data_IF_366522071526
#
_entry.id   IF_366522071526
#
_cell.length_a   1.000
_cell.length_b   1.000
_cell.length_c   1.000
_cell.angle_alpha   90.00
_cell.angle_beta   90.00
_cell.angle_gamma   90.00
#
_symmetry.space_group_name_H-M   'P 1'
#
loop_
_entity.id
_entity.type
_entity.pdbx_description
1 polymer ?
#
# COMPACT_ATOMS: atom_id res chain seq x y z
N UNK A 1 9.80 30.60 8.96
CA UNK A 1 8.70 30.80 8.05
C UNK A 1 8.37 29.90 8.37
N UNK A 2 6.45 29.82 8.95
CA UNK A 2 5.65 29.19 9.29
C UNK A 2 5.13 28.38 7.93
N UNK A 3 5.82 27.02 7.76
CA UNK A 3 5.54 26.50 6.90
C UNK A 3 4.42 25.73 6.65
N UNK A 4 2.94 26.15 5.92
CA UNK A 4 1.65 25.70 6.22
C UNK A 4 1.68 24.67 5.92
N UNK A 5 0.90 23.29 6.49
CA UNK A 5 0.48 21.90 6.29
C UNK A 5 -0.96 21.88 5.54
N UNK A 6 -0.81 20.87 4.97
CA UNK A 6 -2.14 20.61 4.15
C UNK A 6 -2.17 18.87 4.96
N UNK A 7 -3.75 18.43 5.41
CA UNK A 7 -3.81 17.27 5.80
C UNK A 7 -4.99 16.50 4.46
N UNK A 8 -4.30 15.89 3.70
CA UNK A 8 -4.92 14.93 3.10
C UNK A 8 -5.89 14.14 3.05
N UNK A 9 -6.09 13.68 4.31
CA UNK A 9 -7.45 13.43 4.55
C UNK A 9 -8.66 14.05 4.56
N UNK A 10 -8.26 15.26 4.94
CA UNK A 10 -9.66 16.41 5.43
C UNK A 10 -9.78 16.91 3.48
N UNK A 11 -8.52 17.25 3.10
CA UNK A 11 -8.08 17.58 1.94
C UNK A 11 -9.26 16.74 0.66
N UNK A 12 -8.62 15.69 0.71
CA UNK A 12 -9.27 14.83 0.15
C UNK A 12 -11.08 14.54 0.20
N UNK A 13 -11.62 14.47 1.63
CA UNK A 13 -12.75 14.71 2.08
C UNK A 13 -13.55 16.30 1.16
N UNK A 14 -12.97 17.00 0.87
CA UNK A 14 -13.19 18.56 0.44
C UNK A 14 -13.75 18.16 -0.50
N UNK A 15 -13.07 17.90 -1.15
CA UNK A 15 -12.73 17.87 -3.09
C UNK A 15 -13.31 16.50 -3.40
N UNK A 16 -13.69 15.55 -2.51
CA UNK A 16 -14.04 14.39 -2.73
C UNK A 16 -13.32 13.27 -3.34
N UNK A 17 -12.15 13.29 -3.44
CA UNK A 17 -10.54 12.80 -3.79
C UNK A 17 -10.24 11.51 -3.31
N UNK A 18 -10.41 10.21 -3.65
CA UNK A 18 -10.06 9.05 -2.86
C UNK A 18 -8.44 9.54 -2.52
N UNK A 19 -8.30 8.66 -1.17
CA UNK A 19 -7.03 9.06 -0.26
C UNK A 19 -5.84 8.29 -1.17
N UNK A 20 -6.64 7.10 -1.39
CA UNK A 20 -5.23 6.38 -2.30
C UNK A 20 -5.13 7.12 -3.81
N UNK A 21 -5.56 7.70 -4.19
CA UNK A 21 -5.52 8.65 -5.49
C UNK A 21 -4.04 9.88 -4.84
N UNK A 22 -4.36 10.68 -3.86
CA UNK A 22 -3.73 11.62 -3.21
C UNK A 22 -2.71 11.01 -3.24
N UNK A 23 -2.38 9.99 -2.61
CA UNK A 23 -1.30 8.87 -1.62
C UNK A 23 -0.34 8.31 -2.96
N UNK A 24 -0.79 8.02 -3.99
CA UNK A 24 -0.01 7.97 -5.42
C UNK A 24 0.46 9.22 -5.80
N UNK A 25 -0.34 10.28 -6.20
CA UNK A 25 -0.18 11.35 -6.77
C UNK A 25 1.21 11.84 -6.20
N UNK A 26 0.83 11.71 -4.62
CA UNK A 26 2.60 12.35 -4.08
C UNK A 26 3.93 11.66 -4.27
N UNK A 27 3.62 10.29 -4.41
CA UNK A 27 4.43 9.35 -4.67
C UNK A 27 5.24 9.36 -5.93
N UNK A 28 4.09 9.84 -7.26
CA UNK A 28 4.62 10.09 -8.04
C UNK A 28 5.38 11.52 -8.54
N UNK A 29 4.60 12.48 -7.85
CA UNK A 29 5.53 13.42 -7.77
C UNK A 29 6.43 14.52 -6.91
N UNK A 30 6.72 13.53 -6.46
CA UNK A 30 8.28 13.34 -5.16
C UNK A 30 7.72 14.39 -4.04
N UNK A 31 6.78 13.90 -3.87
CA UNK A 31 5.93 14.93 -2.81
C UNK A 31 6.02 14.22 -0.75
N UNK A 32 6.69 14.53 -0.50
CA UNK A 32 6.99 14.32 0.95
C UNK A 32 5.39 14.20 1.66
N UNK A 33 5.17 12.82 2.25
CA UNK A 33 4.15 12.60 3.24
C UNK A 33 4.67 12.57 4.70
N UNK A 34 4.67 13.69 5.33
CA UNK A 34 4.85 13.42 7.02
C UNK A 34 3.06 12.78 7.53
N UNK A 35 3.73 11.22 8.22
CA UNK A 35 2.85 10.89 9.26
C UNK A 35 2.70 11.67 10.53
N UNK A 36 1.60 11.92 11.07
CA UNK A 36 1.29 12.42 11.99
C UNK A 36 0.49 11.80 13.06
N UNK A 37 0.62 10.85 13.65
CA UNK A 37 -0.61 10.03 14.16
C UNK A 37 -1.48 9.56 13.01
N UNK A 38 -2.70 9.91 13.13
CA UNK A 38 -3.00 8.98 12.25
C UNK A 38 -3.41 10.00 10.63
N UNK A 39 -2.87 11.11 10.91
CA UNK A 39 -3.01 12.06 9.64
C UNK A 39 -1.73 11.93 8.47
N UNK A 40 -2.09 12.11 7.51
CA UNK A 40 -1.40 12.45 6.63
C UNK A 40 -0.60 14.08 5.70
N UNK A 41 0.28 14.61 6.22
CA UNK A 41 0.34 16.07 6.34
C UNK A 41 1.07 15.88 4.95
N UNK A 42 0.84 17.41 3.81
CA UNK A 42 2.20 17.28 2.64
C UNK A 42 2.41 18.96 3.22
N UNK A 43 3.32 19.72 2.97
CA UNK A 43 3.73 21.00 2.32
C UNK A 43 3.10 21.27 2.06
N UNK A 44 2.06 22.97 2.73
CA UNK A 44 1.24 23.56 1.05
C UNK A 44 2.21 23.87 0.53
N UNK A 45 3.60 24.58 0.30
CA UNK A 45 4.06 25.21 -1.02
C UNK A 45 5.14 23.87 -1.12
N UNK A 46 5.25 23.63 -2.30
CA UNK A 46 6.33 22.70 -3.04
C UNK A 46 7.54 23.33 -3.47
N UNK A 47 8.61 23.23 -2.91
CA UNK A 47 9.64 24.06 -3.33
C UNK A 47 10.40 23.48 -4.26
N UNK A 48 10.44 22.27 -4.97
CA UNK A 48 10.83 21.27 -6.17
C UNK A 48 9.72 21.97 -7.00
N UNK A 49 8.61 22.63 -7.41
CA UNK A 49 7.79 22.48 -8.67
C UNK A 49 7.47 24.11 -8.55
N UNK A 50 8.22 24.95 -7.13
CA UNK A 50 7.33 26.39 -7.02
C UNK A 50 5.78 26.71 -7.35
N UNK A 51 4.94 25.94 -6.80
CA UNK A 51 3.57 25.84 -6.98
C UNK A 51 3.24 24.70 -5.40
N UNK A 52 1.90 25.63 -5.10
CA UNK A 52 1.32 24.62 -3.92
C UNK A 52 0.94 23.44 -4.73
N UNK A 53 0.85 22.49 -3.35
CA UNK A 53 1.15 21.45 -3.20
C UNK A 53 -0.91 21.01 -3.52
N UNK A 54 -1.78 21.66 -3.12
CA UNK A 54 -3.15 21.76 -3.11
C UNK A 54 -3.62 22.07 -4.67
N UNK A 55 -2.92 22.85 -5.30
CA UNK A 55 -3.56 23.11 -6.53
C UNK A 55 -2.54 21.99 -7.35
N UNK A 56 -1.74 21.81 -7.23
CA UNK A 56 -0.92 20.57 -8.22
C UNK A 56 -1.70 19.53 -7.41
N UNK A 57 -2.51 18.96 -6.90
CA UNK A 57 -3.45 17.46 -6.46
C UNK A 57 -4.47 17.57 -7.05
N UNK A 58 -5.36 18.73 -6.57
CA UNK A 58 -6.49 18.74 -7.58
C UNK A 58 -6.13 18.73 -8.98
N UNK A 59 -5.13 19.53 -9.74
CA UNK A 59 -4.96 19.51 -10.92
C UNK A 59 -4.49 18.18 -11.66
N UNK A 60 -3.97 17.19 -10.96
CA UNK A 60 -3.58 15.87 -11.24
C UNK A 60 -5.18 14.95 -10.60
N UNK A 61 -5.95 15.27 -10.42
CA UNK A 61 -7.05 14.97 -9.92
C UNK A 61 -8.07 15.24 -11.09
N UNK A 62 -7.77 16.11 -11.55
CA UNK A 62 -9.04 17.00 -12.69
C UNK A 62 -7.76 16.39 -13.92
N UNK A 63 -7.02 16.28 -13.89
CA UNK A 63 -6.75 15.77 -15.28
C UNK A 63 -6.92 13.97 -15.52
N UNK A 64 -6.40 13.34 -14.21
CA UNK A 64 -7.19 11.98 -13.99
C UNK A 64 -8.38 11.49 -14.53
N UNK A 65 -9.30 12.81 -14.38
CA UNK A 65 -10.79 12.43 -14.43
C UNK A 65 -10.93 12.57 -15.66
N UNK A 66 -10.33 13.78 -16.56
CA UNK A 66 -10.76 13.86 -17.69
C UNK A 66 -10.30 12.75 -18.61
N UNK A 67 -8.81 12.20 -18.50
CA UNK A 67 -7.62 11.22 -19.33
C UNK A 67 -8.02 9.91 -18.70
N UNK A 68 -8.02 9.71 -17.73
CA UNK A 68 -8.03 8.74 -17.17
C UNK A 68 -6.08 8.54 -16.60
N UNK A 69 -5.50 9.15 -16.79
CA UNK A 69 -4.10 9.48 -16.30
C UNK A 69 -3.70 10.46 -15.80
N UNK A 70 -2.12 11.04 -15.09
CA UNK A 70 -1.73 11.96 -14.53
C UNK A 70 -0.41 12.28 -15.50
N UNK A 71 -0.48 12.19 -16.82
CA UNK A 71 1.06 12.33 -17.62
C UNK A 71 1.47 13.68 -17.49
N UNK A 72 0.38 14.99 -17.83
CA UNK A 72 0.87 16.46 -17.64
C UNK A 72 1.60 16.59 -16.57
N UNK A 73 0.72 16.65 -15.64
CA UNK A 73 1.26 16.53 -14.19
C UNK A 73 2.72 15.70 -13.90
N UNK A 74 2.41 14.67 -13.98
CA UNK A 74 3.58 13.65 -14.03
C UNK A 74 4.69 14.43 -14.92
N UNK A 75 5.03 14.80 -15.97
CA UNK A 75 6.07 15.59 -16.92
C UNK A 75 6.35 17.31 -16.61
N UNK A 76 5.75 17.19 -15.10
CA UNK A 76 5.37 19.06 -14.86
C UNK A 76 5.33 19.90 -15.69
N UNK A 77 4.13 19.53 -17.16
CA UNK A 77 3.73 20.57 -18.13
C UNK A 77 1.99 20.94 -17.44
N UNK A 78 2.20 21.97 -16.54
CA UNK A 78 0.75 22.40 -16.36
C UNK A 78 0.71 23.70 -17.39
N UNK A 79 -0.77 22.96 -17.55
CA UNK A 79 -1.43 24.00 -18.46
C UNK A 79 -2.16 25.48 -17.01
N UNK A 80 -1.21 26.43 -17.90
CA UNK A 80 -1.40 27.66 -16.88
C UNK A 80 -2.67 28.19 -16.35
N UNK A 81 -3.79 28.03 -17.24
CA UNK A 81 -4.78 28.50 -17.61
C UNK A 81 -5.62 27.41 -15.90
N UNK A 82 -5.65 25.96 -16.31
CA UNK A 82 -6.61 25.40 -15.67
C UNK A 82 -5.31 24.90 -14.10
N UNK A 83 -3.96 24.99 -13.88
CA UNK A 83 -3.84 25.43 -12.71
C UNK A 83 -3.71 26.34 -11.71
N UNK A 84 -4.27 27.59 -12.60
CA UNK A 84 -4.31 28.72 -12.03
C UNK A 84 -6.12 28.68 -11.27
N UNK A 85 -7.33 27.96 -11.90
CA UNK A 85 -8.32 28.06 -11.65
C UNK A 85 -8.81 27.08 -10.62
N UNK A 86 -7.63 25.67 -10.56
CA UNK A 86 -7.44 25.03 -9.62
C UNK A 86 -6.77 25.34 -7.85
N UNK A 87 -5.95 26.30 -8.15
CA UNK A 87 -5.57 26.83 -7.20
C UNK A 87 -6.45 28.43 -6.39
N UNK A 88 -7.45 28.81 -7.45
CA UNK A 88 -8.47 29.82 -6.94
C UNK A 88 -9.33 28.75 -5.95
N UNK A 89 -9.99 27.40 -6.93
CA UNK A 89 -10.85 26.49 -6.27
C UNK A 89 -9.99 25.85 -4.51
N UNK A 90 -9.10 25.35 -5.06
CA UNK A 90 -7.79 25.39 -3.69
C UNK A 90 -8.22 26.31 -2.48
N UNK A 91 -7.69 27.56 -3.04
CA UNK A 91 -7.60 29.07 -2.16
C UNK A 91 -9.03 29.59 -1.61
N UNK A 92 -10.01 29.21 -2.13
CA UNK A 92 -11.67 29.41 -1.41
C UNK A 92 -11.91 28.46 -0.37
N UNK A 93 -11.38 27.05 -0.41
CA UNK A 93 -11.46 25.78 0.33
C UNK A 93 -10.20 25.98 1.41
N UNK A 94 -9.15 26.45 1.49
CA UNK A 94 -7.84 26.43 2.05
C UNK A 94 -8.29 26.30 3.47
N UNK A 95 -9.13 26.79 4.02
CA UNK A 95 -9.10 26.99 6.11
C UNK A 95 -10.04 25.69 6.05
N UNK A 96 -10.51 24.45 5.21
CA UNK A 96 -11.13 23.56 5.52
C UNK A 96 -9.72 22.64 6.02
N UNK A 97 -8.45 22.88 5.67
CA UNK A 97 -7.80 21.30 5.20
C UNK A 97 -6.53 22.01 5.79
N UNK A 98 -6.17 23.49 6.23
CA UNK A 98 -4.94 23.47 6.51
C UNK A 98 -4.89 23.93 7.73
N UNK A 99 -3.84 23.26 8.30
CA UNK A 99 -3.25 23.20 9.76
C UNK A 99 -1.89 24.13 10.02
N UNK A 100 -1.94 24.80 10.96
CA UNK A 100 -1.21 25.66 11.76
C UNK A 100 -0.09 24.80 12.32
N UNK A 101 1.14 24.67 12.33
CA UNK A 101 2.24 23.61 12.71
C UNK A 101 2.12 24.69 14.22
N UNK A 102 1.82 23.51 15.02
CA UNK A 102 1.62 23.61 16.32
C UNK A 102 3.18 22.52 16.66
N UNK A 103 4.05 23.26 17.25
CA UNK A 103 5.39 22.43 17.36
C UNK A 103 5.50 21.52 18.46
N UNK A 104 4.28 20.20 18.59
CA UNK A 104 4.55 19.31 19.42
C UNK A 104 5.49 18.41 18.89
N UNK A 105 6.19 18.66 20.11
CA UNK A 105 7.52 17.16 19.30
C UNK A 105 6.53 15.63 19.71
N UNK A 106 6.22 15.04 18.38
CA UNK A 106 5.84 13.81 18.46
C UNK A 106 7.32 13.15 17.15
N UNK A 107 7.39 11.74 17.19
CA UNK A 107 8.83 11.31 16.86
C UNK A 107 8.55 11.10 15.44
N UNK A 108 9.12 12.13 15.02
CA UNK A 108 9.22 12.09 13.30
C UNK A 108 9.86 11.01 12.35
N UNK A 109 9.25 9.74 12.27
CA UNK A 109 9.49 9.16 11.30
C UNK A 109 9.94 9.19 10.07
N UNK A 110 10.67 9.58 9.30
CA UNK A 110 10.92 10.36 8.51
C UNK A 110 11.14 8.58 7.68
N UNK A 111 10.35 8.14 6.72
CA UNK A 111 10.56 7.42 5.94
C UNK A 111 10.85 7.47 4.66
N UNK A 112 12.09 7.11 4.47
CA UNK A 112 12.92 7.64 3.35
C UNK A 112 11.79 6.70 2.30
N UNK A 113 11.16 7.24 1.05
CA UNK A 113 10.56 5.72 0.47
C UNK A 113 11.84 5.18 -0.24
N UNK A 114 11.63 3.68 -0.01
CA UNK A 114 12.61 2.64 -0.89
C UNK A 114 12.75 3.27 -2.36
N UNK A 115 13.92 3.35 -2.90
CA UNK A 115 14.13 3.58 -4.35
C UNK A 115 13.36 3.42 -5.23
N UNK A 116 12.38 4.04 -5.71
CA UNK A 116 11.85 3.22 -6.95
C UNK A 116 12.71 3.34 -8.06
N UNK A 117 12.55 2.21 -8.62
CA UNK A 117 13.44 2.01 -10.02
C UNK A 117 12.80 2.48 -10.70
N UNK A 118 13.94 4.09 -11.10
CA UNK A 118 13.42 4.93 -11.92
C UNK A 118 14.01 4.34 -13.48
N UNK A 119 12.87 4.15 -14.07
CA UNK A 119 12.83 3.50 -15.69
C UNK A 119 13.25 5.02 -16.17
N UNK A 120 14.13 5.36 -16.81
CA UNK A 120 14.43 6.46 -17.54
C UNK A 120 14.32 5.69 -19.49
N UNK A 121 13.34 6.47 -19.75
CA UNK A 121 13.48 6.09 -21.22
C UNK A 121 14.22 5.99 -22.23
N UNK A 122 15.10 5.55 -21.92
CA UNK A 122 16.33 5.61 -23.11
C UNK A 122 15.79 4.49 -24.37
N UNK A 123 16.03 5.25 -25.69
CA UNK A 123 15.49 4.49 -26.27
C UNK A 123 16.37 3.55 -27.19
N UNK A 124 16.63 2.56 -26.66
CA UNK A 124 17.45 1.38 -26.82
C UNK A 124 15.66 -0.21 -26.83
N UNK A 125 14.92 -0.23 -28.00
CA UNK A 125 14.48 -1.13 -28.06
C UNK A 125 14.41 -2.45 -28.10
N UNK A 126 15.83 -2.99 -28.12
CA UNK A 126 15.62 -4.16 -28.13
C UNK A 126 16.21 -5.02 -26.47
N UNK A 127 17.05 -4.08 -25.90
CA UNK A 127 17.46 -4.74 -24.54
C UNK A 127 15.73 -4.57 -23.57
N UNK A 128 15.32 -3.55 -23.77
CA UNK A 128 13.54 -4.03 -23.46
C UNK A 128 12.86 -4.87 -23.60
N UNK A 129 12.83 -5.55 -24.52
CA UNK A 129 12.04 -6.59 -24.20
C UNK A 129 12.06 -8.13 -23.56
N UNK A 130 13.41 -8.39 -23.07
CA UNK A 130 13.95 -9.25 -22.30
C UNK A 130 13.63 -8.87 -21.23
N UNK A 131 13.79 -7.43 -20.38
CA UNK A 131 13.79 -7.31 -19.47
C UNK A 131 12.04 -6.88 -19.21
N UNK A 132 11.08 -6.98 -19.98
CA UNK A 132 9.46 -6.61 -20.05
C UNK A 132 9.20 -8.09 -19.66
N UNK A 133 9.75 -9.10 -20.74
CA UNK A 133 9.55 -10.68 -20.49
C UNK A 133 9.72 -10.96 -18.97
N UNK A 134 10.73 -10.86 -18.20
CA UNK A 134 11.19 -10.67 -17.06
C UNK A 134 10.26 -10.28 -15.90
N UNK A 135 9.46 -9.29 -16.27
CA UNK A 135 9.00 -8.62 -15.26
C UNK A 135 7.34 -9.17 -15.31
N UNK A 136 7.22 -9.36 -16.84
CA UNK A 136 5.60 -9.77 -16.99
C UNK A 136 5.79 -11.67 -16.50
N UNK A 137 6.59 -11.70 -16.64
CA UNK A 137 6.90 -13.51 -16.32
C UNK A 137 7.02 -13.14 -14.45
N UNK A 138 7.45 -12.85 -13.89
CA UNK A 138 7.77 -12.52 -12.06
C UNK A 138 6.16 -12.45 -11.70
N UNK A 139 5.72 -11.12 -12.46
CA UNK A 139 4.34 -10.81 -12.28
C UNK A 139 3.25 -11.61 -12.30
N UNK A 140 3.11 -12.39 -13.34
CA UNK A 140 2.41 -13.75 -13.78
C UNK A 140 2.47 -14.69 -13.03
N UNK A 141 3.87 -15.02 -12.36
CA UNK A 141 4.40 -15.88 -11.62
C UNK A 141 3.77 -15.92 -9.90
N UNK A 142 3.53 -14.64 -10.10
CA UNK A 142 3.01 -13.79 -8.59
C UNK A 142 1.54 -14.23 -8.63
N UNK A 143 1.03 -13.81 -9.78
CA UNK A 143 -0.64 -13.83 -9.71
C UNK A 143 -1.15 -14.98 -10.12
N UNK A 144 -0.64 -16.22 -10.55
CA UNK A 144 -0.70 -17.15 -10.56
C UNK A 144 -1.07 -17.84 -9.66
N UNK A 145 0.33 -17.51 -8.46
CA UNK A 145 0.55 -18.23 -7.33
C UNK A 145 -0.49 -17.90 -6.37
N UNK A 146 -1.18 -16.58 -6.53
CA UNK A 146 -2.21 -16.72 -5.78
C UNK A 146 -3.47 -16.72 -6.26
N UNK A 147 -3.95 -16.54 -7.51
CA UNK A 147 -5.35 -17.21 -8.20
C UNK A 147 -5.57 -18.79 -7.95
N UNK A 148 -4.43 -19.19 -8.42
CA UNK A 148 -4.55 -20.83 -8.01
C UNK A 148 -4.78 -21.77 -7.28
N UNK A 149 -4.64 -21.09 -5.63
CA UNK A 149 -5.07 -21.69 -4.81
C UNK A 149 -6.64 -21.77 -4.85
N UNK A 150 -7.00 -23.20 -5.09
CA UNK A 150 -8.49 -23.64 -4.82
C UNK A 150 -8.73 -23.31 -3.66
N UNK A 151 -10.10 -22.74 -3.38
CA UNK A 151 -10.91 -22.15 -2.23
C UNK A 151 -10.65 -23.48 -1.27
N UNK A 152 -10.66 -24.57 -1.45
CA UNK A 152 -10.95 -25.34 -0.65
C UNK A 152 -9.37 -25.93 -0.47
N UNK A 153 -8.15 -25.62 -0.67
CA UNK A 153 -6.82 -26.19 -1.16
C UNK A 153 -6.26 -26.48 0.74
N UNK A 154 -6.85 -25.32 0.98
CA UNK A 154 -6.41 -25.49 2.70
C UNK A 154 -7.28 -26.74 3.44
N UNK A 155 -8.38 -27.36 3.03
CA UNK A 155 -9.07 -28.05 3.36
C UNK A 155 -8.76 -29.26 3.30
N UNK A 156 -8.20 -29.25 1.80
CA UNK A 156 -7.78 -30.60 1.19
C UNK A 156 -6.11 -31.17 1.81
N UNK A 157 -5.80 -30.02 1.66
CA UNK A 157 -3.92 -29.95 2.45
C UNK A 157 -4.24 -30.34 4.04
N UNK A 158 -5.23 -30.03 4.43
CA UNK A 158 -5.28 -30.25 6.28
C UNK A 158 -6.38 -32.33 6.01
N UNK A 159 -6.83 -32.28 5.17
CA UNK A 159 -7.36 -33.85 5.32
C UNK A 159 -6.31 -34.60 4.87
N UNK A 160 -5.35 -34.08 4.05
CA UNK A 160 -4.18 -34.75 3.71
C UNK A 160 -3.10 -35.48 5.03
N UNK A 161 -2.85 -34.31 5.54
CA UNK A 161 -2.11 -34.11 6.52
C UNK A 161 -2.76 -34.95 8.06
N UNK A 162 -3.97 -34.69 7.94
CA UNK A 162 -4.91 -36.05 8.85
C UNK A 162 -4.75 -37.25 8.21
N UNK A 163 -5.19 -38.31 7.24
CA UNK A 163 -4.59 -38.96 6.53
C UNK A 163 -3.40 -39.79 6.59
N UNK A 164 -2.49 -39.03 6.30
CA UNK A 164 -0.69 -39.56 6.57
C UNK A 164 -0.46 -39.27 7.94
N UNK A 165 -1.29 -38.57 8.97
CA UNK A 165 -0.76 -38.69 10.48
C UNK A 165 0.06 -37.34 10.72
N UNK A 166 0.43 -36.70 9.40
CA UNK A 166 1.59 -35.86 9.36
C UNK A 166 1.40 -34.56 10.69
N UNK A 167 2.78 -34.26 11.14
CA UNK A 167 2.87 -33.09 11.86
C UNK A 167 2.89 -31.91 11.38
N UNK A 168 2.44 -30.76 11.62
CA UNK A 168 2.40 -29.17 10.93
C UNK A 168 3.22 -28.77 11.82
N UNK A 169 4.50 -27.90 11.66
CA UNK A 169 5.00 -26.48 12.65
C UNK A 169 3.58 -25.40 12.23
N UNK A 170 4.09 -24.87 13.50
CA UNK A 170 3.40 -23.67 13.25
C UNK A 170 2.86 -22.48 12.31
N UNK A 171 4.23 -22.50 11.36
CA UNK A 171 4.22 -22.01 10.09
C UNK A 171 3.48 -22.46 8.86
N UNK A 172 3.11 -23.75 8.74
CA UNK A 172 3.05 -24.41 7.90
C UNK A 172 1.29 -24.30 7.98
N UNK A 173 0.72 -24.41 9.09
CA UNK A 173 -0.46 -24.43 9.47
C UNK A 173 -0.91 -22.70 9.52
N UNK A 174 0.30 -22.15 10.07
CA UNK A 174 -0.14 -20.42 9.74
C UNK A 174 -0.65 -20.30 8.24
N UNK A 175 0.18 -20.47 7.48
CA UNK A 175 0.17 -20.52 6.35
C UNK A 175 -1.04 -21.06 5.34
N UNK A 176 -1.38 -22.14 5.98
CA UNK A 176 -2.41 -23.10 5.68
C UNK A 176 -4.04 -22.47 6.22
N UNK A 177 -4.20 -21.44 7.40
CA UNK A 177 -4.96 -21.04 7.87
C UNK A 177 -5.15 -19.79 7.84
N UNK A 178 -4.24 -19.55 6.97
CA UNK A 178 -3.86 -17.67 6.77
C UNK A 178 -3.89 -16.85 8.12
N UNK A 179 -3.24 -17.38 9.62
CA UNK A 179 -2.96 -16.71 10.70
C UNK A 179 -0.89 -16.61 10.59
N UNK A 180 -1.09 -15.94 11.88
CA UNK A 180 0.63 -15.58 11.83
C UNK A 180 0.97 -16.58 12.95
N UNK A 181 2.43 -17.03 12.74
CA UNK A 181 2.92 -17.96 13.78
C UNK A 181 2.49 -17.73 15.01
N UNK A 182 2.61 -16.74 15.82
CA UNK A 182 2.47 -16.09 16.91
C UNK A 182 1.19 -16.28 17.48
N UNK A 183 0.10 -16.28 16.16
CA UNK A 183 -1.34 -16.69 16.62
C UNK A 183 -1.67 -18.03 16.80
N UNK A 184 -1.05 -18.85 15.76
CA UNK A 184 -0.94 -20.66 16.08
C UNK A 184 -0.69 -20.80 17.27
N UNK A 185 0.82 -20.37 17.77
CA UNK A 185 1.63 -20.87 18.52
C UNK A 185 0.25 -20.60 20.25
N UNK A 186 -0.21 -19.58 20.44
CA UNK A 186 -0.73 -19.26 20.96
C UNK A 186 -2.28 -19.99 21.43
N UNK A 187 -2.65 -20.72 20.13
CA UNK A 187 -3.81 -21.39 20.23
C UNK A 187 -3.41 -22.50 21.28
N UNK A 188 -5.12 -23.04 22.23
CA UNK A 188 -5.09 -23.49 23.36
C UNK A 188 -5.15 -25.24 22.68
N UNK A 189 -4.28 -26.18 23.42
CA UNK A 189 -4.84 -27.53 22.69
C UNK A 189 -6.37 -28.24 22.59
N UNK A 190 -6.51 -29.02 21.59
CA UNK A 190 -8.04 -28.82 21.15
C UNK A 190 -8.56 -28.21 20.53
N UNK A 191 -8.10 -26.99 20.12
CA UNK A 191 -8.80 -25.93 19.19
C UNK A 191 -9.39 -26.44 17.71
N UNK A 192 -10.37 -25.74 17.21
CA UNK A 192 -10.93 -26.09 16.42
C UNK A 192 -11.38 -25.38 14.89
N UNK A 193 -11.23 -26.05 14.06
CA UNK A 193 -11.23 -25.13 12.55
C UNK A 193 -11.67 -25.53 11.47
N UNK A 194 -12.74 -24.81 10.62
CA UNK A 194 -12.93 -25.52 9.44
C UNK A 194 -12.94 -27.01 9.65
N UNK A 195 -13.37 -27.36 10.27
CA UNK A 195 -14.25 -28.74 10.40
C UNK A 195 -12.80 -29.75 11.24
N UNK A 196 -11.26 -29.47 11.38
CA UNK A 196 -10.72 -30.16 11.93
C UNK A 196 -10.05 -29.63 13.34
N UNK A 197 -10.31 -30.32 14.51
CA UNK A 197 -9.43 -30.15 15.72
C UNK A 197 -7.57 -30.38 15.71
N UNK A 198 -7.34 -29.77 16.15
CA UNK A 198 -5.84 -29.29 16.33
C UNK A 198 -5.26 -29.68 17.61
N UNK A 199 -4.42 -30.94 17.92
CA UNK A 199 -3.74 -31.18 18.96
C UNK A 199 -2.16 -30.55 18.94
N UNK A 200 -1.71 -30.13 19.91
CA UNK A 200 -0.31 -29.72 20.29
C UNK A 200 0.41 -31.61 20.48
N UNK A 201 1.29 -31.40 19.57
CA UNK A 201 2.21 -32.47 20.34
C UNK A 201 3.92 -31.54 20.17
N UNK A 202 4.70 -32.12 21.51
CA UNK A 202 5.96 -31.25 21.63
C UNK A 202 6.89 -32.46 21.22
N UNK A 203 8.01 -32.29 20.26
CA UNK A 203 8.99 -32.98 19.55
C UNK A 203 10.08 -32.03 19.82
N UNK A 204 10.86 -32.30 21.42
CA UNK A 204 12.33 -31.26 21.61
C UNK A 204 11.68 -29.82 22.20
N UNK A 205 12.21 -29.22 21.69
CA UNK A 205 11.65 -28.07 21.54
C UNK A 205 10.81 -27.45 20.92
N UNK A 206 10.59 -28.28 19.94
CA UNK A 206 9.56 -27.41 18.72
C UNK A 206 8.29 -28.50 19.28
N UNK A 207 7.04 -27.09 18.88
CA UNK A 207 5.27 -27.64 19.29
C UNK A 207 5.23 -27.96 17.36
N UNK A 208 4.84 -28.63 17.20
CA UNK A 208 4.22 -29.30 16.31
C UNK A 208 2.86 -29.77 16.59
N UNK A 209 1.74 -29.71 15.24
CA UNK A 209 0.27 -29.30 15.49
C UNK A 209 -0.12 -30.89 14.45
N UNK A 210 -0.77 -31.86 15.55
CA UNK A 210 -1.98 -33.23 14.74
C UNK A 210 -2.87 -32.22 14.07
N UNK A 211 -3.74 -32.61 13.09
CA UNK A 211 -5.06 -32.79 12.74
C UNK A 211 -6.02 -33.84 12.65
N UNK A 212 -6.66 -33.61 13.19
CA UNK A 212 -8.33 -34.82 13.32
C UNK A 212 -9.26 -34.38 12.81
N UNK A 213 -10.19 -35.36 12.31
CA UNK A 213 -11.07 -34.85 12.49
C UNK A 213 -12.27 -34.38 13.56
N UNK A 214 -13.24 -33.42 13.65
CA UNK A 214 -13.67 -32.80 14.74
C UNK A 214 -14.99 -33.88 14.71
#
# INVERSE_FOLDING_TARGET
MKSSQINLTTFGSTFKIPFNFLRSTCRILDIEIIKSGNDHIVALHNQSLDKDNDAVLLYAFTESRLTGKIETTKKRQFNEDEINHCKQEAEEKRHLYKYPINETTETRLVVKPKDAINVSSSSDLNFRKEDFISILSEVIGRSVANQSRSVLNAQEELHNAMEKKWLLTNEQLGALLGMSKHTIGSKSDGWVRLGFKYAKVKEGSITLWRVSQY
#
